data_IF_428838493470
#
_entry.id   IF_428838493470
#
_cell.length_a   1.000
_cell.length_b   1.000
_cell.length_c   1.000
_cell.angle_alpha   90.00
_cell.angle_beta   90.00
_cell.angle_gamma   90.00
#
_symmetry.space_group_name_H-M   'P 1'
#
loop_
_entity.id
_entity.type
_entity.pdbx_description
1 polymer ?
#
# COMPACT_ATOMS: atom_id res chain seq x y z
N UNK A 1 -57.15 -11.47 -18.15
CA UNK A 1 -57.14 -11.63 -16.57
C UNK A 1 -56.00 -11.80 -15.68
N UNK A 2 -55.55 -10.70 -14.93
CA UNK A 2 -54.69 -10.76 -13.70
C UNK A 2 -53.83 -11.82 -13.96
N UNK A 3 -52.28 -10.82 -13.15
CA UNK A 3 -52.02 -10.43 -12.25
C UNK A 3 -51.17 -11.27 -11.44
N UNK A 4 -50.00 -11.43 -11.84
CA UNK A 4 -48.75 -12.00 -10.63
C UNK A 4 -47.01 -12.10 -11.20
N UNK A 5 -46.86 -10.87 -10.80
CA UNK A 5 -45.66 -10.57 -9.95
C UNK A 5 -45.07 -11.37 -9.06
N UNK A 6 -43.54 -11.76 -9.52
CA UNK A 6 -42.66 -11.27 -8.35
C UNK A 6 -41.25 -11.95 -9.20
N UNK A 7 -40.22 -10.91 -8.85
CA UNK A 7 -39.01 -10.84 -8.49
C UNK A 7 -38.04 -10.62 -9.77
N UNK A 8 -37.19 -9.88 -9.97
CA UNK A 8 -35.87 -9.70 -10.30
C UNK A 8 -35.60 -10.45 -11.68
N UNK A 9 -35.80 -9.58 -12.91
CA UNK A 9 -35.01 -9.57 -13.73
C UNK A 9 -33.71 -8.59 -13.36
N UNK A 10 -33.07 -9.99 -13.27
CA UNK A 10 -31.52 -9.96 -12.82
C UNK A 10 -30.42 -9.08 -13.72
N UNK A 11 -30.92 -7.74 -13.36
CA UNK A 11 -30.35 -6.90 -14.28
C UNK A 11 -28.57 -6.87 -13.67
N UNK A 12 -28.21 -6.87 -14.78
CA UNK A 12 -26.29 -6.96 -14.29
C UNK A 12 -26.20 -9.01 -14.18
N UNK A 13 -26.20 -9.28 -15.30
CA UNK A 13 -25.52 -10.68 -16.26
C UNK A 13 -24.41 -9.82 -16.38
N UNK A 14 -23.86 -8.75 -16.06
CA UNK A 14 -22.33 -8.51 -16.49
C UNK A 14 -21.33 -8.67 -15.84
N UNK A 15 -20.87 -9.69 -16.13
CA UNK A 15 -19.57 -9.74 -16.42
C UNK A 15 -18.48 -9.86 -15.36
N UNK A 16 -18.59 -10.75 -14.66
CA UNK A 16 -17.42 -12.02 -14.97
C UNK A 16 -16.01 -11.35 -13.91
N UNK A 17 -16.33 -10.50 -12.78
CA UNK A 17 -14.97 -10.66 -11.92
C UNK A 17 -14.71 -11.74 -11.35
N UNK A 18 -14.11 -12.53 -12.19
CA UNK A 18 -13.60 -13.93 -11.90
C UNK A 18 -12.16 -13.90 -13.02
N UNK A 19 -11.73 -12.70 -13.54
CA UNK A 19 -10.45 -12.46 -14.09
C UNK A 19 -9.61 -11.15 -13.86
N UNK A 20 -9.34 -11.66 -12.34
CA UNK A 20 -7.71 -10.66 -11.98
C UNK A 20 -7.19 -11.51 -11.01
N UNK A 21 -7.43 -13.06 -10.42
CA UNK A 21 -7.03 -13.26 -9.45
C UNK A 21 -5.75 -14.29 -9.25
N UNK A 22 -5.49 -14.60 -10.99
CA UNK A 22 -4.79 -15.49 -11.70
C UNK A 22 -3.42 -14.96 -11.83
N UNK A 23 -3.39 -13.78 -11.68
CA UNK A 23 -1.88 -13.03 -12.29
C UNK A 23 -0.94 -12.77 -11.34
N UNK A 24 -1.67 -12.87 -9.72
CA UNK A 24 -0.86 -12.37 -8.73
C UNK A 24 0.21 -13.31 -8.07
N UNK A 25 0.04 -14.47 -8.44
CA UNK A 25 0.75 -15.87 -8.15
C UNK A 25 2.32 -15.77 -9.01
N UNK A 26 2.40 -15.06 -10.01
CA UNK A 26 3.55 -14.65 -11.36
C UNK A 26 4.41 -13.89 -10.47
N UNK A 27 3.81 -12.08 -10.32
CA UNK A 27 4.22 -11.46 -9.95
C UNK A 27 4.75 -11.31 -8.56
N UNK A 28 4.60 -12.72 -8.02
CA UNK A 28 5.29 -12.79 -6.70
C UNK A 28 6.60 -13.28 -6.64
N UNK A 29 7.19 -14.06 -8.18
CA UNK A 29 8.44 -14.17 -7.99
C UNK A 29 9.81 -13.51 -8.38
N UNK A 30 8.90 -12.07 -8.56
CA UNK A 30 10.40 -11.06 -9.23
C UNK A 30 9.77 -9.78 -8.60
N UNK A 31 9.10 -9.65 -7.45
CA UNK A 31 8.82 -8.74 -6.82
C UNK A 31 10.47 -8.14 -6.01
N UNK A 32 10.98 -7.47 -6.62
CA UNK A 32 12.37 -6.52 -5.73
C UNK A 32 11.53 -5.67 -5.00
N UNK A 33 12.35 -5.45 -4.36
CA UNK A 33 11.81 -4.79 -2.70
C UNK A 33 11.36 -2.70 -3.17
N UNK A 34 10.62 -2.79 -2.94
CA UNK A 34 10.09 -1.22 -3.56
C UNK A 34 10.79 -0.15 -2.35
N UNK A 35 11.83 0.70 -2.88
CA UNK A 35 12.63 1.61 -2.27
C UNK A 35 11.97 2.91 -2.13
N UNK A 36 11.65 3.84 -1.25
CA UNK A 36 10.99 5.26 -0.80
C UNK A 36 11.88 5.74 -0.31
N UNK A 37 12.65 6.65 -0.86
CA UNK A 37 13.41 7.71 -0.26
C UNK A 37 12.75 8.41 0.54
N UNK A 38 12.83 9.23 1.68
CA UNK A 38 12.15 9.94 2.26
C UNK A 38 13.26 11.36 2.54
N UNK A 39 13.33 12.49 1.82
CA UNK A 39 14.41 13.19 1.54
C UNK A 39 14.27 14.21 3.36
N UNK A 40 15.71 14.90 3.86
CA UNK A 40 14.93 15.75 4.97
C UNK A 40 14.51 16.87 4.83
N UNK A 41 13.80 17.47 5.91
CA UNK A 41 12.74 18.25 5.83
C UNK A 41 11.32 17.86 5.48
N UNK A 42 11.11 16.48 5.48
CA UNK A 42 9.85 15.67 5.36
C UNK A 42 8.76 15.75 6.44
N UNK A 43 7.96 16.01 6.42
CA UNK A 43 6.65 15.72 7.66
C UNK A 43 6.62 14.37 7.91
N UNK A 44 6.66 13.89 8.77
CA UNK A 44 6.40 12.00 9.05
C UNK A 44 5.09 11.95 8.75
N UNK A 45 4.36 12.66 8.76
CA UNK A 45 2.64 12.61 8.14
C UNK A 45 2.82 12.16 7.11
N UNK A 46 3.70 12.84 6.16
CA UNK A 46 3.30 13.13 4.49
C UNK A 46 4.58 11.07 3.74
N UNK A 47 5.08 11.07 5.27
CA UNK A 47 5.93 9.63 4.80
C UNK A 47 4.70 8.54 4.76
N UNK A 48 3.94 8.04 4.81
CA UNK A 48 3.40 6.79 5.10
C UNK A 48 2.14 7.07 3.84
N UNK A 49 1.99 8.42 2.66
CA UNK A 49 1.70 8.58 1.58
C UNK A 49 2.47 8.15 0.74
N UNK A 50 3.67 8.69 0.80
CA UNK A 50 4.64 8.58 -0.55
C UNK A 50 4.73 6.71 -0.39
N UNK A 51 5.08 6.12 0.85
CA UNK A 51 5.32 5.19 0.47
C UNK A 51 4.07 4.26 0.17
N UNK A 52 2.53 4.78 0.07
CA UNK A 52 1.49 4.37 -0.84
C UNK A 52 1.65 4.03 -2.06
N UNK A 53 2.26 5.41 -2.77
CA UNK A 53 2.27 5.78 -3.54
C UNK A 53 3.34 4.83 -4.78
N UNK A 54 4.45 4.86 -3.92
CA UNK A 54 5.91 4.02 -4.48
C UNK A 54 4.98 2.70 -4.83
N UNK A 55 4.12 2.38 -3.44
CA UNK A 55 4.14 0.34 -3.76
C UNK A 55 2.44 0.30 -4.54
N UNK A 56 2.06 1.58 -4.86
CA UNK A 56 0.80 1.13 -5.63
C UNK A 56 1.55 1.32 -7.20
N UNK A 57 2.81 2.15 -7.78
CA UNK A 57 3.27 2.46 -8.92
C UNK A 57 3.69 0.83 -8.76
N UNK A 58 4.41 0.17 -8.17
CA UNK A 58 5.34 -0.77 -8.23
C UNK A 58 4.29 -2.21 -8.32
N UNK A 59 2.85 -1.96 -8.34
CA UNK A 59 1.88 -3.35 -7.75
C UNK A 59 2.19 -3.90 -6.50
N UNK A 60 2.80 -3.28 -5.53
CA UNK A 60 2.97 -4.28 -3.78
C UNK A 60 2.03 -3.80 -3.10
N UNK A 61 1.27 -4.81 -2.38
CA UNK A 61 0.16 -4.35 -2.18
C UNK A 61 0.79 -4.26 -0.05
N UNK A 62 0.44 -3.08 0.12
CA UNK A 62 1.12 -2.49 1.79
C UNK A 62 -0.18 -3.12 2.30
N UNK A 63 0.14 -4.10 3.54
CA UNK A 63 -1.00 -4.24 4.24
C UNK A 63 -0.65 -3.41 6.17
N UNK A 64 0.66 -2.38 6.11
CA UNK A 64 0.54 -1.86 6.98
C UNK A 64 -0.20 -0.70 6.79
N UNK A 65 -0.90 0.20 7.91
CA UNK A 65 -1.38 1.16 7.86
C UNK A 65 -0.96 2.11 8.72
N UNK A 66 -0.96 3.91 8.14
CA UNK A 66 -0.94 4.79 7.99
C UNK A 66 0.06 5.34 9.24
N UNK A 67 -0.90 5.16 10.52
CA UNK A 67 -0.23 5.07 11.93
C UNK A 67 0.89 3.73 12.45
N UNK A 68 1.04 2.75 12.10
CA UNK A 68 1.84 1.47 11.98
C UNK A 68 3.08 2.24 11.31
N UNK A 69 2.84 2.36 9.82
CA UNK A 69 3.76 3.03 8.98
C UNK A 69 4.68 3.68 9.74
N UNK A 70 3.95 5.44 10.68
CA UNK A 70 4.78 6.42 11.13
C UNK A 70 5.28 6.03 12.31
N UNK A 71 5.01 4.79 13.45
CA UNK A 71 5.77 4.12 14.55
C UNK A 71 6.63 3.83 14.19
N UNK A 72 6.69 2.74 12.90
CA UNK A 72 7.69 1.90 12.54
C UNK A 72 9.18 2.86 12.21
N UNK A 73 8.63 3.94 11.40
CA UNK A 73 9.63 4.94 10.75
C UNK A 73 10.30 5.65 11.84
N UNK A 74 9.03 6.41 12.88
CA UNK A 74 9.43 6.97 14.13
C UNK A 74 11.00 6.12 14.76
N UNK A 75 10.44 4.93 15.05
CA UNK A 75 11.14 4.40 15.83
C UNK A 75 12.16 3.67 15.63
N UNK A 76 12.69 3.23 14.10
CA UNK A 76 14.11 2.87 13.68
C UNK A 76 14.13 4.32 13.03
N UNK A 77 14.08 5.29 12.67
CA UNK A 77 14.45 6.49 12.49
C UNK A 77 15.79 6.81 13.62
N UNK A 78 15.32 6.80 14.97
CA UNK A 78 15.66 6.79 15.80
C UNK A 78 16.24 8.70 15.88
N UNK A 79 17.26 8.83 15.71
CA UNK A 79 17.46 10.39 16.05
C UNK A 79 17.94 11.13 14.71
N UNK A 80 17.21 10.16 13.64
CA UNK A 80 17.00 11.41 12.50
C UNK A 80 15.59 11.99 11.89
N UNK A 81 14.81 11.54 12.93
CA UNK A 81 13.62 12.56 13.27
C UNK A 81 13.08 13.02 14.32
N UNK A 82 12.81 14.06 14.33
CA UNK A 82 12.82 15.24 15.26
C UNK A 82 11.42 15.40 15.70
N UNK A 83 10.54 14.79 16.40
CA UNK A 83 9.43 15.11 16.59
C UNK A 83 8.75 15.03 15.41
N UNK A 84 8.35 15.75 14.44
CA UNK A 84 7.60 15.27 13.02
C UNK A 84 8.15 15.68 11.79
N UNK A 85 9.64 16.50 11.74
CA UNK A 85 10.42 16.43 11.28
C UNK A 85 11.52 15.46 10.78
N UNK A 86 11.62 14.90 9.23
CA UNK A 86 12.98 14.52 8.70
C UNK A 86 14.18 15.05 8.54
N UNK A 87 15.24 14.88 9.69
CA UNK A 87 16.49 15.71 9.86
C UNK A 87 17.67 15.12 8.79
N UNK A 88 17.10 13.81 8.45
CA UNK A 88 17.98 13.01 7.64
C UNK A 88 17.28 12.26 6.76
N UNK A 89 17.86 12.08 5.67
CA UNK A 89 17.05 11.24 4.50
C UNK A 89 17.03 10.02 5.23
N UNK A 90 15.70 9.36 4.85
CA UNK A 90 15.48 8.16 5.35
C UNK A 90 15.51 7.15 4.50
N UNK A 91 15.74 5.80 3.89
CA UNK A 91 15.68 5.13 3.54
C UNK A 91 14.34 3.82 3.47
N UNK A 92 13.16 3.81 2.79
CA UNK A 92 11.89 2.92 3.73
C UNK A 92 11.93 2.13 2.57
N UNK A 93 12.38 0.55 2.96
CA UNK A 93 12.08 -0.53 1.96
C UNK A 93 11.00 -1.13 2.61
N UNK A 94 9.68 -1.51 1.24
CA UNK A 94 8.93 -2.66 1.42
C UNK A 94 9.32 -4.01 0.57
N UNK A 95 9.41 -4.69 1.27
CA UNK A 95 9.61 -6.18 0.88
C UNK A 95 8.37 -6.42 -0.08
N UNK A 96 8.42 -7.08 -0.78
CA UNK A 96 6.95 -7.75 -1.47
C UNK A 96 5.99 -8.97 -0.75
N UNK A 97 6.41 -9.27 0.76
CA UNK A 97 5.67 -9.52 1.81
C UNK A 97 5.09 -8.72 2.55
N UNK A 98 5.56 -7.42 2.50
CA UNK A 98 5.15 -6.49 3.24
C UNK A 98 5.91 -5.99 4.33
N UNK A 99 6.75 -6.42 4.23
CA UNK A 99 7.87 -6.34 5.77
C UNK A 99 8.78 -5.03 5.11
N UNK A 100 8.46 -4.21 6.24
CA UNK A 100 9.01 -2.84 5.98
C UNK A 100 10.65 -2.60 6.57
N UNK A 101 11.81 -2.08 6.48
CA UNK A 101 12.61 -1.39 6.56
C UNK A 101 13.25 -0.02 6.06
N UNK A 102 13.68 0.67 7.47
CA UNK A 102 14.28 1.73 7.28
C UNK A 102 15.32 2.24 7.76
N UNK A 103 16.61 2.47 6.81
CA UNK A 103 18.16 2.81 6.89
C UNK A 103 18.26 4.54 6.64
#
# INVERSE_FOLDING_TARGET
MSRANVSSVEASARDNVERAKETVAFAEALSAPVRVEIPAGTDLYDAPQRVYDACDEAGVKVSQTAPDLMKTIGERAGDAVYGREVRERLLVTVAADGRIRVR
#
